data_IF_965559859488
#
_entry.id   IF_965559859488
#
_cell.length_a   1.000
_cell.length_b   1.000
_cell.length_c   1.000
_cell.angle_alpha   90.00
_cell.angle_beta   90.00
_cell.angle_gamma   90.00
#
_symmetry.space_group_name_H-M   'P 1'
#
loop_
_entity.id
_entity.type
_entity.pdbx_description
1 polymer ?
#
# COMPACT_ATOMS: atom_id res chain seq x y z
N UNK A 1 8.76 -2.33 15.03
CA UNK A 1 9.81 -1.60 14.66
C UNK A 1 10.70 -0.34 15.32
N UNK A 2 11.39 0.13 15.40
CA UNK A 2 12.15 1.00 15.91
C UNK A 2 11.77 2.30 15.78
N UNK A 3 11.53 3.23 16.44
CA UNK A 3 10.88 4.61 15.92
C UNK A 3 12.11 5.65 15.70
N UNK A 4 13.38 5.45 15.82
CA UNK A 4 13.87 6.16 15.12
C UNK A 4 14.67 5.73 13.94
N UNK A 5 14.12 4.38 13.22
CA UNK A 5 14.37 4.01 12.04
C UNK A 5 13.14 4.59 11.41
N UNK A 6 11.73 4.40 12.05
CA UNK A 6 10.53 5.21 10.96
C UNK A 6 11.04 6.72 10.55
N UNK A 7 11.79 7.66 12.00
CA UNK A 7 12.10 8.92 11.76
C UNK A 7 12.88 9.16 10.28
N UNK A 8 14.16 8.48 10.22
CA UNK A 8 14.97 8.22 9.13
C UNK A 8 14.47 7.93 7.51
N UNK A 9 13.53 6.62 7.70
CA UNK A 9 12.98 6.52 6.49
C UNK A 9 11.56 7.63 6.06
N UNK A 10 10.99 7.95 6.54
CA UNK A 10 10.09 8.89 6.79
C UNK A 10 10.29 10.26 5.48
N UNK A 11 11.51 11.22 6.03
CA UNK A 11 11.33 12.02 4.82
C UNK A 11 12.30 11.29 3.44
N UNK A 12 12.97 10.29 3.33
CA UNK A 12 13.55 9.65 2.01
C UNK A 12 12.12 9.19 1.41
N UNK A 13 11.31 8.14 2.14
CA UNK A 13 10.15 8.06 1.73
C UNK A 13 8.73 9.06 0.95
N UNK A 14 8.50 10.09 1.51
CA UNK A 14 8.43 11.51 1.34
C UNK A 14 9.14 11.75 0.14
N UNK A 15 10.31 11.77 0.14
CA UNK A 15 10.74 12.87 -0.49
C UNK A 15 11.04 11.94 -2.05
N UNK A 16 10.89 10.31 -2.20
CA UNK A 16 11.09 9.58 -3.49
C UNK A 16 9.08 9.51 -4.10
N UNK A 17 8.18 9.19 -3.36
CA UNK A 17 6.92 9.61 -3.63
C UNK A 17 6.54 10.82 -4.17
N UNK A 18 6.66 11.47 -3.64
CA UNK A 18 6.14 12.96 -3.71
C UNK A 18 6.86 13.43 -5.11
N UNK A 19 7.37 12.94 -6.17
CA UNK A 19 7.48 12.99 -7.56
C UNK A 19 6.10 12.61 -8.29
N UNK A 20 5.56 11.83 -7.79
CA UNK A 20 4.30 11.46 -8.05
C UNK A 20 2.97 12.07 -7.75
N UNK A 21 1.99 12.00 -9.12
CA UNK A 21 1.00 12.46 -8.64
C UNK A 21 -0.46 11.42 -8.25
N UNK A 22 -0.75 11.60 -6.92
CA UNK A 22 -1.71 10.32 -5.96
C UNK A 22 -2.36 11.43 -5.39
N UNK A 23 -3.83 10.58 -4.85
CA UNK A 23 -4.49 11.13 -3.06
C UNK A 23 -4.04 10.38 -1.98
N UNK A 24 -4.02 9.05 -2.53
CA UNK A 24 -4.49 8.00 -1.25
C UNK A 24 -2.81 7.14 -1.38
N UNK A 25 -2.92 6.73 -0.03
CA UNK A 25 -1.63 5.59 0.39
C UNK A 25 -2.95 4.41 0.79
N UNK A 26 -2.37 3.20 -0.20
CA UNK A 26 -2.92 1.88 0.20
C UNK A 26 -1.94 0.69 1.19
N UNK A 27 -2.69 0.35 2.03
CA UNK A 27 -1.61 -0.59 3.11
C UNK A 27 -2.20 -1.89 3.38
N UNK A 28 -1.61 -2.95 4.39
CA UNK A 28 -2.28 -4.08 4.30
C UNK A 28 -1.97 -4.35 5.73
N UNK A 29 -2.12 -5.17 6.57
CA UNK A 29 -2.13 -5.30 7.90
C UNK A 29 -1.35 -4.21 9.11
N UNK A 30 -1.32 -4.54 10.14
CA UNK A 30 -0.18 -3.55 11.12
C UNK A 30 1.47 -2.99 10.59
N UNK A 31 1.84 -3.67 9.76
CA UNK A 31 3.44 -3.93 9.50
C UNK A 31 3.14 -2.56 8.61
N UNK A 32 2.13 -2.53 7.39
CA UNK A 32 1.85 -1.78 6.53
C UNK A 32 1.32 -0.54 7.43
N UNK A 33 0.68 -0.63 8.05
CA UNK A 33 0.18 0.62 9.09
C UNK A 33 1.34 1.52 9.73
N UNK A 34 2.45 0.55 10.21
CA UNK A 34 3.06 1.39 10.77
C UNK A 34 3.67 2.53 10.00
N UNK A 35 4.21 1.89 8.30
CA UNK A 35 4.61 2.59 7.69
C UNK A 35 3.69 3.94 6.81
N UNK A 36 2.40 3.45 6.55
CA UNK A 36 1.39 4.04 5.50
C UNK A 36 0.90 5.42 6.34
N UNK A 37 0.73 4.72 7.55
CA UNK A 37 -0.18 6.33 8.64
C UNK A 37 0.87 7.58 8.71
N UNK A 38 1.97 7.36 9.12
CA UNK A 38 3.10 8.43 9.30
C UNK A 38 3.30 9.23 8.42
N UNK A 39 3.06 8.04 6.87
CA UNK A 39 3.28 9.35 5.51
C UNK A 39 2.21 9.87 5.04
N UNK A 40 1.29 8.86 5.42
CA UNK A 40 0.05 10.18 4.88
C UNK A 40 -0.29 11.21 5.20
N UNK A 41 -0.26 11.19 6.96
CA UNK A 41 -0.18 12.28 7.97
C UNK A 41 0.80 13.33 7.31
N UNK A 42 1.62 13.20 7.00
CA UNK A 42 3.45 14.27 6.26
C UNK A 42 2.31 14.88 5.01
N UNK A 43 2.00 13.89 4.27
CA UNK A 43 1.86 14.19 3.05
C UNK A 43 0.14 14.86 2.17
N UNK A 44 -0.31 14.59 4.10
CA UNK A 44 -1.79 15.19 3.59
C UNK A 44 -2.58 14.11 2.39
N UNK A 45 -2.23 12.79 2.72
CA UNK A 45 -3.18 11.88 2.09
C UNK A 45 -4.38 10.82 2.47
N UNK A 46 -4.75 10.56 1.68
CA UNK A 46 -5.82 9.50 2.26
C UNK A 46 -5.33 8.08 2.55
N UNK A 47 -5.95 7.56 2.83
CA UNK A 47 -5.62 6.24 3.60
C UNK A 47 -6.57 4.91 2.94
N UNK A 48 -6.75 3.95 2.28
CA UNK A 48 -6.86 2.61 2.53
C UNK A 48 -6.71 1.33 2.69
N UNK A 49 -7.13 0.71 3.89
CA UNK A 49 -6.68 0.04 4.31
C UNK A 49 -7.65 -1.45 4.11
N UNK A 50 -6.55 -1.96 3.41
CA UNK A 50 -7.33 -3.65 2.99
C UNK A 50 -6.88 -4.64 4.06
N UNK A 51 -7.93 -5.39 4.30
CA UNK A 51 -7.82 -6.29 5.46
C UNK A 51 -7.56 -7.39 4.88
N UNK A 52 -7.09 -8.73 5.76
CA UNK A 52 -6.48 -10.11 5.88
C UNK A 52 -7.79 -10.56 5.50
N UNK A 53 -7.81 -12.11 4.73
CA UNK A 53 -9.00 -12.33 4.32
C UNK A 53 -9.69 -13.70 6.37
N UNK A 54 -8.62 -13.68 6.95
CA UNK A 54 -8.74 -14.02 8.00
C UNK A 54 -9.06 -13.16 8.73
N UNK A 55 -9.13 -11.87 8.98
CA UNK A 55 -9.41 -10.70 9.84
C UNK A 55 -11.31 -10.01 9.56
N UNK A 56 -11.64 -10.96 8.25
CA UNK A 56 -13.02 -10.47 7.81
C UNK A 56 -13.85 -11.18 8.51
N UNK A 57 -13.44 -12.47 9.73
CA UNK A 57 -14.95 -13.02 10.21
C UNK A 57 -14.87 -12.86 12.04
N UNK A 58 -13.60 -12.30 12.17
CA UNK A 58 -13.11 -12.45 13.33
C UNK A 58 -13.56 -10.96 13.91
N UNK A 59 -13.93 -10.03 13.41
CA UNK A 59 -13.92 -8.37 13.60
C UNK A 59 -15.75 -8.19 13.47
N UNK A 60 -15.56 -7.05 14.31
CA UNK A 60 -17.24 -6.49 14.24
C UNK A 60 -17.99 -5.98 12.82
N UNK A 61 -16.92 -6.34 11.83
CA UNK A 61 -17.37 -5.40 11.20
C UNK A 61 -16.51 -6.55 9.36
N UNK A 62 -17.41 -6.89 8.52
CA UNK A 62 -17.01 -7.86 7.19
C UNK A 62 -16.44 -6.62 6.45
N UNK A 63 -16.41 -5.46 6.46
CA UNK A 63 -15.83 -4.30 5.61
C UNK A 63 -14.40 -4.86 4.89
N UNK A 64 -13.91 -5.17 4.06
CA UNK A 64 -13.00 -5.46 3.45
C UNK A 64 -12.08 -4.67 3.09
N UNK A 65 -12.34 -3.56 2.77
CA UNK A 65 -11.40 -2.47 2.11
C UNK A 65 -12.04 -1.15 3.02
N UNK A 66 -11.62 -0.55 3.78
CA UNK A 66 -11.69 0.91 4.56
C UNK A 66 -10.97 1.86 3.86
N UNK A 67 -11.26 3.00 3.06
CA UNK A 67 -10.70 4.35 2.74
C UNK A 67 -12.17 5.46 2.21
N UNK A 68 -11.03 6.45 1.26
CA UNK A 68 -12.21 7.00 0.79
C UNK A 68 -12.20 6.45 -0.77
N UNK A 69 -13.27 6.34 -1.16
CA UNK A 69 -14.29 5.95 -2.56
C UNK A 69 -13.97 6.74 -3.01
N UNK A 70 -13.78 7.77 -3.42
CA UNK A 70 -13.06 9.11 -4.43
C UNK A 70 -11.50 9.17 -4.76
N UNK A 71 -10.52 8.41 -4.43
CA UNK A 71 -9.80 8.21 -4.56
C UNK A 71 -9.73 7.51 -6.24
N UNK A 72 -8.70 8.48 -6.47
CA UNK A 72 -8.78 7.93 -7.66
C UNK A 72 -6.78 7.78 -8.38
N UNK A 73 -6.18 8.12 -7.71
CA UNK A 73 -4.97 7.42 -8.00
C UNK A 73 -4.18 7.12 -6.38
N UNK A 74 -3.42 6.21 -6.60
CA UNK A 74 -2.75 5.66 -4.93
C UNK A 74 -1.25 5.08 -5.02
N UNK A 75 -0.89 4.86 -3.72
CA UNK A 75 0.30 4.00 -3.82
C UNK A 75 0.43 3.46 -2.93
N UNK A 76 0.84 1.87 -2.86
CA UNK A 76 0.83 1.14 -1.89
C UNK A 76 1.95 1.27 -1.70
N UNK A 77 2.11 0.92 0.41
CA UNK A 77 3.29 1.30 1.02
C UNK A 77 3.80 -0.35 1.64
N UNK A 78 4.37 -0.61 1.98
CA UNK A 78 4.36 -2.15 2.43
C UNK A 78 5.97 -1.95 3.19
N UNK A 79 6.33 -2.75 4.52
CA UNK A 79 7.34 -3.08 5.13
C UNK A 79 7.99 -4.16 4.37
N UNK A 80 8.14 -4.48 3.43
CA UNK A 80 8.96 -6.13 3.10
C UNK A 80 8.35 -6.29 1.90
N UNK A 81 9.07 -6.42 0.68
CA UNK A 81 8.84 -7.61 -0.73
C UNK A 81 9.32 -8.64 -0.12
N UNK A 82 8.50 -9.76 -0.27
CA UNK A 82 8.44 -11.10 -0.73
C UNK A 82 8.01 -11.50 -2.07
N UNK A 83 7.14 -11.64 -2.35
CA UNK A 83 6.45 -11.93 -3.32
C UNK A 83 5.84 -11.15 -4.24
N UNK A 84 5.11 -10.57 -3.95
CA UNK A 84 4.17 -9.28 -4.48
C UNK A 84 2.78 -9.91 -4.47
N UNK A 85 2.18 -11.00 -3.34
CA UNK A 85 1.07 -11.19 -2.98
C UNK A 85 0.51 -10.15 -2.28
N UNK A 86 0.94 -9.48 -1.41
CA UNK A 86 0.61 -8.66 -0.45
C UNK A 86 -0.04 -7.14 -1.63
N UNK A 87 0.66 -6.77 -2.53
CA UNK A 87 0.63 -5.95 -3.14
C UNK A 87 -0.56 -6.02 -4.47
N UNK A 88 -0.61 -6.96 -4.90
CA UNK A 88 -1.76 -7.95 -6.15
C UNK A 88 -2.94 -7.97 -4.83
N UNK A 89 -3.13 -8.55 -3.68
CA UNK A 89 -4.24 -8.76 -3.16
C UNK A 89 -4.57 -7.10 -2.63
N UNK A 90 -3.88 -6.15 -2.34
CA UNK A 90 -3.86 -4.94 -2.02
C UNK A 90 -4.71 -4.32 -3.41
N UNK A 91 -3.98 -4.52 -4.60
CA UNK A 91 -4.63 -4.04 -6.03
C UNK A 91 -6.58 -4.38 -5.83
N UNK A 92 -6.18 -5.97 -5.90
CA UNK A 92 -7.53 -6.48 -6.26
C UNK A 92 -9.02 -6.17 -4.80
N UNK A 93 -8.06 -6.08 -3.93
CA UNK A 93 -9.07 -5.15 -2.57
C UNK A 93 -9.88 -4.06 -3.22
N UNK A 94 -8.87 -3.08 -3.54
CA UNK A 94 -9.14 -1.36 -3.78
C UNK A 94 -10.18 -1.70 -5.21
N UNK A 95 -9.61 -2.34 -6.69
CA UNK A 95 -10.81 -2.59 -7.66
C UNK A 95 -12.40 -3.00 -6.98
N UNK A 96 -11.66 -4.12 -6.30
CA UNK A 96 -13.49 -4.98 -5.99
C UNK A 96 -14.00 -4.43 -5.35
N UNK A 97 -13.98 -3.06 -4.16
CA UNK A 97 -14.64 -3.22 -3.11
C UNK A 97 -14.40 -1.60 -2.71
N UNK A 98 -13.80 -1.04 -3.45
CA UNK A 98 -13.82 0.38 -3.40
C UNK A 98 -13.67 1.53 -4.43
N UNK A 99 -12.96 1.44 -5.48
CA UNK A 99 -13.30 1.70 -7.11
C UNK A 99 -12.67 0.52 -8.08
N UNK A 100 -13.27 0.95 -8.83
CA UNK A 100 -13.01 -0.19 -10.09
C UNK A 100 -12.13 1.13 -11.02
N UNK A 101 -12.01 2.56 -10.81
CA UNK A 101 -11.73 3.40 -11.77
C UNK A 101 -10.50 3.87 -10.71
N UNK A 102 -10.24 3.74 -9.84
CA UNK A 102 -8.64 3.84 -9.43
C UNK A 102 -7.59 3.50 -9.43
N UNK A 103 -6.32 4.28 -10.08
CA UNK A 103 -5.51 3.91 -10.15
C UNK A 103 -4.59 3.67 -9.57
N UNK A 104 -3.58 2.07 -9.37
CA UNK A 104 -2.43 1.91 -8.87
C UNK A 104 -0.95 2.06 -9.09
N UNK A 105 -0.64 3.41 -8.90
CA UNK A 105 0.97 4.20 -10.00
C UNK A 105 2.10 3.97 -9.50
N UNK A 106 1.62 2.45 -8.64
CA UNK A 106 2.92 1.61 -7.47
C UNK A 106 3.04 1.56 -6.51
N UNK A 107 4.09 0.85 -5.63
CA UNK A 107 4.71 0.05 -4.94
C UNK A 107 5.92 0.44 -4.20
N UNK A 108 6.04 1.34 -2.98
CA UNK A 108 7.25 1.34 -2.27
C UNK A 108 7.13 0.11 -1.13
N UNK A 109 8.62 -0.43 -1.33
CA UNK A 109 8.64 -0.94 -0.30
C UNK A 109 9.89 -0.57 0.11
N UNK A 110 9.73 -1.31 1.54
CA UNK A 110 11.30 -0.71 3.06
C UNK A 110 12.02 -2.42 2.54
N UNK A 111 13.49 -2.40 2.53
CA UNK A 111 14.04 -3.66 3.07
C UNK A 111 13.40 -3.94 4.91
N UNK A 112 13.61 -5.30 5.21
CA UNK A 112 13.22 -5.09 6.53
C UNK A 112 13.66 -4.03 7.64
N UNK A 113 12.52 -4.09 8.18
CA UNK A 113 12.91 -3.19 9.09
C UNK A 113 13.65 -3.81 10.30
N UNK A 114 13.99 -3.99 10.76
CA UNK A 114 14.52 -5.04 11.87
C UNK A 114 15.99 -5.46 11.57
N UNK A 115 16.36 -4.92 10.17
CA UNK A 115 18.09 -4.60 9.99
C UNK A 115 18.52 -3.37 10.68
N UNK A 116 19.33 -3.70 11.65
CA UNK A 116 20.53 -2.12 11.71
C UNK A 116 21.29 -1.59 10.71
N UNK A 117 21.36 -2.14 9.77
CA UNK A 117 22.06 -1.39 8.50
C UNK A 117 21.03 -0.46 8.39
N UNK A 118 20.63 0.96 8.48
CA UNK A 118 19.11 1.14 7.48
C UNK A 118 19.77 1.97 6.29
N UNK A 119 20.96 2.07 5.72
CA UNK A 119 21.84 2.56 4.70
C UNK A 119 21.34 1.53 3.76
N UNK A 120 21.04 0.53 3.99
CA UNK A 120 20.53 -0.64 2.92
C UNK A 120 19.49 -0.84 2.43
N UNK A 121 18.28 0.21 3.39
CA UNK A 121 16.39 -0.09 3.17
C UNK A 121 16.37 0.75 2.04
N UNK A 122 16.74 1.04 1.62
CA UNK A 122 16.29 1.52 0.33
C UNK A 122 16.66 0.73 -0.98
N UNK A 123 15.67 0.13 -1.68
CA UNK A 123 15.89 -0.91 -2.64
C UNK A 123 14.96 -0.93 -3.26
N UNK A 124 14.72 -1.30 -5.16
CA UNK A 124 13.97 -0.93 -6.14
C UNK A 124 12.49 -0.50 -5.94
N UNK A 125 12.52 0.64 -6.43
CA UNK A 125 11.37 1.39 -6.44
C UNK A 125 11.37 0.92 -7.83
N UNK A 126 10.34 0.46 -8.38
CA UNK A 126 9.46 0.69 -9.28
C UNK A 126 8.34 0.95 -9.23
N UNK A 127 8.14 1.85 -9.23
CA UNK A 127 6.84 1.96 -9.83
C UNK A 127 5.94 1.50 -11.56
N UNK A 128 6.71 1.25 -11.80
CA UNK A 128 6.62 0.70 -13.48
C UNK A 128 6.47 -1.10 -14.10
N UNK A 129 7.05 -1.90 -12.16
CA UNK A 129 6.80 -3.18 -12.30
C UNK A 129 5.10 -3.81 -11.97
N UNK A 130 4.37 -2.88 -11.58
CA UNK A 130 2.97 -3.66 -10.95
C UNK A 130 1.90 -3.65 -12.45
N UNK A 131 2.32 -2.50 -13.48
CA UNK A 131 1.21 -2.91 -14.55
C UNK A 131 1.26 -3.91 -15.41
N UNK A 132 2.51 -4.40 -15.40
CA UNK A 132 2.62 -6.04 -16.60
C UNK A 132 2.47 -6.77 -16.08
N UNK A 133 1.87 -6.87 -14.64
CA UNK A 133 1.58 -8.18 -13.85
C UNK A 133 0.06 -8.39 -13.38
N UNK A 134 -0.44 -7.21 -13.05
CA UNK A 134 -1.85 -7.05 -12.70
C UNK A 134 -2.71 -6.73 -13.70
N UNK A 135 -2.79 -7.58 -14.82
CA UNK A 135 -4.65 -7.09 -15.29
C UNK A 135 -5.83 -7.28 -14.68
N UNK A 136 -6.18 -5.91 -15.29
CA UNK A 136 -6.99 -5.65 -14.23
C UNK A 136 -8.46 -6.50 -14.20
N UNK A 137 -9.18 -7.38 -13.07
CA UNK A 137 -9.07 -8.51 -12.88
C UNK A 137 -10.63 -7.82 -14.20
N UNK A 138 -11.08 -9.13 -15.09
CA UNK A 138 -12.28 -8.94 -15.78
C UNK A 138 -13.59 -9.42 -14.52
N UNK A 139 -14.59 -8.73 -14.76
CA UNK A 139 -15.54 -9.24 -13.93
C UNK A 139 -16.13 -10.51 -14.79
N UNK A 140 -16.07 -11.31 -14.01
CA UNK A 140 -17.00 -13.00 -14.55
C UNK A 140 -18.57 -12.51 -14.77
N UNK A 141 -19.24 -12.06 -16.13
CA UNK A 141 -20.16 -12.28 -16.08
C UNK A 141 -20.86 -13.60 -15.79
N UNK A 142 -21.81 -13.50 -14.65
CA UNK A 142 -22.41 -14.23 -14.00
C UNK A 142 -24.12 -14.57 -14.90
N UNK A 143 -23.91 -15.57 -15.94
CA UNK A 143 -25.04 -16.15 -16.43
C UNK A 143 -26.35 -16.29 -15.57
#
# INVERSE_FOLDING_TARGET
>A
MRPQVLKRLLPLIVKIISKHDFDSIAFRGISGAVLAMPVAMRMKKNLICVRKPEDYDKNHDTVRVMGDEDCKRYVIIDDFVASGRTAEAIVDGVYTHLSETAECIGVLETLPLWDKDTNKVIHSMSIDHLLRTVKKPQKIEED
#
